data_IF_412003726942
#
_entry.id   IF_412003726942
#
_cell.length_a   1.000
_cell.length_b   1.000
_cell.length_c   1.000
_cell.angle_alpha   90.00
_cell.angle_beta   90.00
_cell.angle_gamma   90.00
#
_symmetry.space_group_name_H-M   'P 1'
#
loop_
_entity.id
_entity.type
_entity.pdbx_description
1 polymer ?
#
# COMPACT_ATOMS: atom_id res chain seq x y z
N UNK A 1 -19.72 1.54 33.16
CA UNK A 1 -18.48 2.22 32.45
C UNK A 1 -18.64 0.94 31.60
N UNK A 2 -18.82 0.72 30.01
CA UNK A 2 -18.66 -0.69 29.23
C UNK A 2 -17.11 -0.58 28.61
N UNK A 3 -16.29 -1.61 29.38
CA UNK A 3 -14.72 -1.51 28.58
C UNK A 3 -15.14 -3.05 27.96
N UNK A 4 -15.19 -2.57 26.13
CA UNK A 4 -14.66 -3.45 25.45
C UNK A 4 -13.66 -3.90 24.98
N UNK A 5 -13.43 -5.45 25.74
CA UNK A 5 -12.30 -5.95 25.64
C UNK A 5 -11.77 -6.24 24.42
N UNK A 6 -11.25 -5.51 23.60
CA UNK A 6 -10.97 -6.49 22.06
C UNK A 6 -9.63 -7.59 22.74
N UNK A 7 -10.12 -8.77 21.89
CA UNK A 7 -9.03 -10.02 21.89
C UNK A 7 -8.39 -9.55 20.84
N UNK A 8 -6.94 -9.81 20.87
CA UNK A 8 -5.88 -9.88 19.75
C UNK A 8 -6.21 -11.13 19.50
N UNK A 9 -6.31 -11.74 18.03
CA UNK A 9 -6.62 -12.95 17.68
C UNK A 9 -4.89 -12.64 17.14
N UNK A 10 -3.99 -13.86 18.12
CA UNK A 10 -3.08 -14.10 17.85
C UNK A 10 -2.38 -15.72 16.75
N UNK A 11 -3.22 -15.38 15.55
CA UNK A 11 -3.06 -16.24 14.21
C UNK A 11 -2.58 -15.37 13.61
N UNK A 12 -1.15 -14.70 13.75
CA UNK A 12 -0.57 -14.49 13.46
C UNK A 12 0.55 -15.85 12.88
N UNK A 13 0.19 -16.42 12.05
CA UNK A 13 1.12 -17.81 11.68
C UNK A 13 0.51 -17.77 9.92
N UNK A 14 2.01 -17.91 9.45
CA UNK A 14 3.41 -18.33 9.63
C UNK A 14 3.69 -17.54 8.25
N UNK A 15 4.39 -16.71 7.99
CA UNK A 15 5.38 -16.23 7.09
C UNK A 15 6.84 -17.79 7.08
N UNK A 16 6.43 -18.66 6.34
CA UNK A 16 7.67 -19.81 6.03
C UNK A 16 8.96 -19.57 6.36
N UNK A 17 9.22 -18.24 5.48
CA UNK A 17 10.67 -17.58 5.23
C UNK A 17 11.31 -16.68 6.32
N UNK A 18 10.65 -16.73 7.80
CA UNK A 18 11.41 -16.41 8.68
C UNK A 18 12.21 -15.30 8.78
N UNK A 19 13.02 -14.00 7.32
CA UNK A 19 13.83 -13.21 7.69
C UNK A 19 13.64 -11.79 7.45
N UNK A 20 12.37 -11.93 7.46
CA UNK A 20 11.78 -9.98 7.78
C UNK A 20 11.42 -9.73 9.42
N UNK A 21 12.26 -10.29 10.31
CA UNK A 21 11.72 -10.03 11.58
C UNK A 21 11.89 -8.46 12.32
N UNK A 22 13.36 -8.20 11.61
CA UNK A 22 14.75 -7.32 12.23
C UNK A 22 14.40 -5.87 11.62
N UNK A 23 13.67 -5.39 10.48
CA UNK A 23 13.56 -4.18 9.82
C UNK A 23 12.51 -3.22 10.10
N UNK A 24 12.73 -1.93 10.61
CA UNK A 24 11.65 -1.29 11.23
C UNK A 24 11.37 -0.67 10.03
N UNK A 25 11.05 -1.65 8.92
CA UNK A 25 10.56 -1.48 7.59
C UNK A 25 8.78 -1.96 7.24
N UNK A 26 8.59 -2.29 8.34
CA UNK A 26 6.90 -2.68 9.06
C UNK A 26 6.35 -2.01 9.78
N UNK A 27 5.63 -0.93 9.06
CA UNK A 27 5.26 0.61 9.46
C UNK A 27 3.58 0.17 9.16
N UNK A 28 3.12 -0.13 10.59
CA UNK A 28 1.76 -0.26 10.50
C UNK A 28 1.11 0.91 10.90
N UNK A 29 0.27 1.99 10.22
CA UNK A 29 -0.56 2.24 11.39
C UNK A 29 -1.81 2.75 12.25
N UNK A 30 -2.45 1.05 11.78
CA UNK A 30 -3.93 0.75 12.41
C UNK A 30 -3.82 1.19 13.66
N UNK A 31 -5.11 2.03 14.23
CA UNK A 31 -5.09 2.97 15.42
C UNK A 31 -4.16 3.42 15.72
N UNK A 32 -3.49 4.27 14.69
CA UNK A 32 -2.48 5.42 14.69
C UNK A 32 -3.50 6.94 14.80
N UNK A 33 -3.51 7.80 15.60
CA UNK A 33 -3.87 9.36 15.07
C UNK A 33 -3.08 9.59 13.87
N UNK A 34 -2.58 9.21 13.13
CA UNK A 34 -1.96 9.41 12.23
C UNK A 34 -2.49 9.08 10.88
N UNK A 35 -3.66 8.02 11.01
CA UNK A 35 -4.35 7.34 10.04
C UNK A 35 -5.52 9.18 9.83
N UNK A 36 -5.77 9.11 8.52
CA UNK A 36 -6.85 9.81 7.93
C UNK A 36 -8.45 9.40 8.75
N UNK A 37 -9.09 10.94 10.10
CA UNK A 37 -10.44 9.92 9.92
C UNK A 37 -11.36 9.66 9.38
N UNK A 38 -11.69 8.71 9.39
CA UNK A 38 -13.29 8.33 8.71
C UNK A 38 -13.86 8.54 9.27
N UNK A 39 -15.26 9.76 8.43
CA UNK A 39 -16.72 10.08 8.45
C UNK A 39 -17.38 9.14 7.30
N UNK A 40 -18.13 9.08 7.76
CA UNK A 40 -19.30 7.84 6.94
C UNK A 40 -18.80 7.04 6.44
N UNK A 41 -19.10 6.55 4.99
CA UNK A 41 -18.44 5.63 4.55
C UNK A 41 -17.51 5.53 3.68
N UNK A 42 -16.63 6.29 3.55
CA UNK A 42 -14.98 6.34 3.68
C UNK A 42 -13.94 5.48 4.22
N UNK A 43 -12.73 4.99 3.74
CA UNK A 43 -11.97 4.07 4.38
C UNK A 43 -10.79 4.95 4.52
N UNK A 44 -10.26 4.43 5.32
CA UNK A 44 -8.97 5.31 5.42
C UNK A 44 -7.24 4.17 5.87
N UNK A 45 -8.30 2.84 5.17
CA UNK A 45 -7.25 1.78 4.87
C UNK A 45 -7.98 0.71 4.09
N UNK A 46 -6.98 0.39 2.81
CA UNK A 46 -7.80 -0.30 1.98
C UNK A 46 -6.53 -1.33 1.23
N UNK A 47 -7.47 -2.52 0.53
CA UNK A 47 -6.66 -3.19 -0.07
C UNK A 47 -6.33 -2.67 -1.62
N UNK A 48 -5.46 -2.93 -2.31
CA UNK A 48 -5.04 -2.29 -3.74
C UNK A 48 -4.59 -4.26 -4.38
N UNK A 49 -4.45 -4.23 -5.58
CA UNK A 49 -3.76 -4.78 -6.58
C UNK A 49 -2.34 -3.84 -6.80
N UNK A 50 -1.20 -4.07 -6.77
CA UNK A 50 -0.34 -3.42 -7.15
C UNK A 50 -0.19 -3.09 -8.61
N UNK A 51 0.47 -2.18 -8.97
CA UNK A 51 0.56 -1.56 -10.89
C UNK A 51 2.40 -1.37 -11.20
N UNK A 52 3.14 -1.15 -10.16
CA UNK A 52 4.28 -0.99 -10.37
C UNK A 52 4.82 0.67 -10.53
N UNK A 53 3.85 1.20 -10.24
CA UNK A 53 3.11 2.65 -10.04
C UNK A 53 2.98 3.27 -8.75
N UNK A 54 3.67 4.08 -7.98
CA UNK A 54 3.32 4.44 -7.03
C UNK A 54 2.15 5.67 -7.16
N UNK A 55 1.52 6.37 -8.22
CA UNK A 55 0.90 7.18 -8.42
C UNK A 55 -0.72 6.40 -8.93
N UNK A 56 -0.50 5.92 -9.77
CA UNK A 56 -1.29 4.52 -10.09
C UNK A 56 -2.39 3.76 -8.92
N UNK A 57 -0.87 3.66 -7.78
CA UNK A 57 -1.56 2.81 -6.95
C UNK A 57 -1.99 3.67 -5.66
N UNK A 58 -1.75 5.24 -5.77
CA UNK A 58 -2.36 6.13 -4.77
C UNK A 58 -3.91 6.04 -5.45
N UNK A 59 -4.61 6.38 -6.86
CA UNK A 59 -5.41 6.38 -7.33
C UNK A 59 -6.44 5.40 -6.99
N UNK A 60 -5.94 3.75 -6.94
CA UNK A 60 -6.61 3.13 -7.08
C UNK A 60 -7.43 3.10 -5.65
N UNK A 61 -6.57 3.49 -4.62
CA UNK A 61 -6.10 3.68 -2.89
C UNK A 61 -7.97 4.44 -2.84
N UNK A 62 -7.73 5.35 -3.43
CA UNK A 62 -8.51 6.72 -3.04
C UNK A 62 -9.44 6.26 -3.71
N UNK A 63 -9.68 5.81 -5.14
CA UNK A 63 -11.42 5.30 -5.48
C UNK A 63 -11.60 3.72 -4.56
N UNK A 64 -10.56 2.80 -3.92
CA UNK A 64 -11.29 2.01 -2.95
C UNK A 64 -11.58 2.56 -1.48
N UNK A 65 -11.04 3.84 -1.19
CA UNK A 65 -11.55 4.71 -0.16
C UNK A 65 -12.52 5.15 0.04
N UNK A 66 -13.44 5.71 -1.52
CA UNK A 66 -14.56 6.26 -1.72
C UNK A 66 -14.28 7.71 -1.41
N UNK A 67 -12.60 8.31 -1.39
CA UNK A 67 -12.22 9.37 -0.97
C UNK A 67 -11.74 9.87 -2.77
N UNK A 68 -12.40 11.24 -2.50
CA UNK A 68 -11.60 12.45 -3.73
C UNK A 68 -10.06 12.79 -3.91
N UNK A 69 -9.57 12.37 -4.81
CA UNK A 69 -7.97 12.89 -4.48
C UNK A 69 -7.91 14.03 -5.05
N UNK A 70 -8.79 15.02 -5.10
CA UNK A 70 -8.50 16.43 -5.35
C UNK A 70 -9.04 17.13 -3.61
N UNK A 71 -9.88 16.63 -3.10
CA UNK A 71 -10.40 16.92 -2.04
C UNK A 71 -8.89 16.39 -0.91
N UNK A 72 -7.75 15.56 -1.31
CA UNK A 72 -6.98 15.29 -0.34
C UNK A 72 -5.77 16.08 -0.21
N UNK A 73 -5.71 16.85 -1.70
CA UNK A 73 -4.69 18.00 -2.30
C UNK A 73 -4.37 18.83 -1.56
N UNK A 74 -3.12 18.63 -0.42
CA UNK A 74 -3.19 20.39 0.49
C UNK A 74 -3.39 19.81 1.84
N UNK A 75 -3.99 18.46 2.17
CA UNK A 75 -4.09 18.22 3.73
C UNK A 75 -3.32 17.76 4.26
N UNK A 76 -1.85 17.46 3.71
CA UNK A 76 -0.99 16.93 4.36
C UNK A 76 -0.89 15.23 4.53
N UNK A 77 -1.64 14.90 3.61
CA UNK A 77 -1.95 13.46 3.77
C UNK A 77 -1.56 12.33 2.58
N UNK A 78 -0.82 11.10 2.61
CA UNK A 78 -0.33 10.08 1.83
C UNK A 78 -0.59 9.20 2.26
N UNK A 79 -1.31 8.31 1.14
CA UNK A 79 -1.12 6.84 1.00
C UNK A 79 0.51 5.77 0.94
N UNK A 80 0.52 4.94 2.39
CA UNK A 80 1.52 4.26 2.88
C UNK A 80 1.10 2.70 1.87
N UNK A 81 2.34 2.30 1.80
CA UNK A 81 2.29 0.78 1.36
C UNK A 81 2.55 0.18 2.01
N UNK A 82 1.96 -0.69 2.75
CA UNK A 82 2.48 -1.71 4.10
C UNK A 82 2.88 -2.32 3.58
N UNK A 83 4.05 -3.40 4.66
CA UNK A 83 4.91 -4.60 3.98
C UNK A 83 4.24 -5.89 4.12
N UNK A 84 3.24 -6.03 3.34
CA UNK A 84 2.03 -7.13 3.35
C UNK A 84 1.90 -7.42 1.85
N UNK A 85 2.87 -6.83 1.02
CA UNK A 85 2.35 -8.17 -0.39
C UNK A 85 2.56 -9.74 -0.91
N UNK A 86 0.97 -9.60 -1.28
CA UNK A 86 0.91 -10.93 -1.56
C UNK A 86 1.25 -11.09 -3.51
N UNK A 87 2.29 -11.98 -3.20
CA UNK A 87 3.52 -12.20 -4.53
C UNK A 87 2.28 -13.47 -5.28
N UNK A 88 1.04 -13.91 -5.27
CA UNK A 88 0.32 -14.64 -5.60
C UNK A 88 -0.87 -13.89 -5.91
N UNK A 89 -1.08 -12.98 -5.36
CA UNK A 89 -2.45 -12.04 -6.20
C UNK A 89 -2.25 -10.40 -5.99
N UNK A 90 -0.70 -10.55 -6.05
CA UNK A 90 -0.68 -9.16 -6.04
C UNK A 90 -1.38 -8.25 -5.84
N UNK A 91 -1.66 -8.48 -4.15
CA UNK A 91 -2.17 -7.39 -3.50
C UNK A 91 -1.19 -6.33 -2.05
N UNK A 92 -1.74 -5.39 -1.47
CA UNK A 92 -0.78 -5.18 -0.30
C UNK A 92 -2.15 -4.28 -0.11
N UNK A 93 -2.01 -3.80 1.47
CA UNK A 93 -2.66 -2.82 1.97
C UNK A 93 -2.29 -1.62 1.93
N UNK A 94 -3.04 -0.57 2.06
CA UNK A 94 -3.31 1.07 1.52
C UNK A 94 -3.47 1.94 2.72
N UNK A 95 -2.55 1.97 3.67
CA UNK A 95 -3.19 3.27 4.60
C UNK A 95 -2.86 4.71 4.49
N UNK A 96 -3.99 5.88 4.66
CA UNK A 96 -3.63 7.10 4.37
C UNK A 96 -3.15 7.41 5.71
N UNK A 97 -2.36 8.33 5.62
CA UNK A 97 -1.41 8.43 6.77
C UNK A 97 -0.88 10.36 6.63
N UNK A 98 -0.16 11.02 7.91
CA UNK A 98 0.09 11.93 7.66
C UNK A 98 1.39 12.06 7.26
N UNK A 99 1.60 13.07 6.27
CA UNK A 99 3.44 13.35 5.67
C UNK A 99 4.43 12.79 6.42
N UNK A 100 4.10 13.21 7.41
CA UNK A 100 5.63 13.27 8.40
C UNK A 100 5.57 11.60 9.48
N UNK A 101 6.37 11.13 9.00
CA UNK A 101 8.02 10.63 8.44
C UNK A 101 7.72 9.69 7.18
N UNK A 102 7.17 9.89 6.30
CA UNK A 102 7.05 8.79 4.94
C UNK A 102 8.35 8.47 4.51
N UNK A 103 9.96 7.90 5.24
CA UNK A 103 10.80 7.61 5.20
C UNK A 103 10.69 5.33 5.43
N UNK A 104 9.76 5.09 5.63
CA UNK A 104 9.67 3.77 5.80
C UNK A 104 9.50 2.95 4.45
N UNK A 105 10.27 1.66 4.25
CA UNK A 105 10.11 1.12 2.97
C UNK A 105 8.90 -0.42 3.24
N UNK A 106 7.92 0.24 2.27
CA UNK A 106 6.89 -0.45 2.07
C UNK A 106 6.90 -1.67 0.87
N UNK A 107 5.48 -1.96 0.90
CA UNK A 107 5.37 -3.17 -0.27
C UNK A 107 5.66 -2.79 -1.80
N UNK A 108 6.28 -1.56 -2.13
CA UNK A 108 6.65 -1.00 -3.09
C UNK A 108 8.30 -1.79 -3.28
N UNK A 109 8.62 -2.19 -1.97
CA UNK A 109 10.30 -2.83 -2.41
C UNK A 109 9.88 -3.87 -2.07
N UNK A 110 8.72 -4.52 -2.08
CA UNK A 110 8.81 -6.10 -1.57
C UNK A 110 8.57 -6.51 -3.70
N UNK A 111 7.50 -5.69 -3.85
CA UNK A 111 7.39 -5.95 -5.13
C UNK A 111 8.51 -5.45 -6.27
N UNK A 112 9.29 -4.68 -6.14
CA UNK A 112 10.56 -4.52 -6.87
C UNK A 112 11.44 -5.89 -6.24
N UNK A 113 11.89 -6.18 -5.15
CA UNK A 113 12.69 -7.16 -4.91
C UNK A 113 12.16 -8.77 -5.49
N UNK A 114 10.35 -9.43 -5.37
CA UNK A 114 10.23 -10.30 -5.99
C UNK A 114 9.99 -10.56 -7.24
N UNK A 115 9.80 -9.18 -8.20
CA UNK A 115 9.98 -9.26 -9.46
C UNK A 115 11.34 -8.99 -9.72
N UNK A 116 12.79 -8.45 -9.12
CA UNK A 116 13.82 -8.24 -9.47
C UNK A 116 14.07 -6.96 -10.25
N UNK A 117 12.84 -5.92 -10.51
CA UNK A 117 12.70 -4.73 -10.99
C UNK A 117 12.79 -3.38 -10.02
N UNK A 118 13.30 -2.40 -10.67
CA UNK A 118 12.84 -1.01 -9.89
C UNK A 118 11.95 -0.12 -9.51
N UNK A 119 11.00 -0.25 -8.79
CA UNK A 119 9.64 0.55 -8.64
C UNK A 119 9.30 1.47 -9.48
N UNK A 120 8.16 1.95 -10.38
CA UNK A 120 8.18 3.15 -10.58
C UNK A 120 8.93 2.96 -12.09
N UNK A 121 9.24 1.96 -12.58
CA UNK A 121 9.81 2.13 -13.83
C UNK A 121 9.18 1.69 -14.92
N UNK A 122 9.06 1.76 -16.12
CA UNK A 122 8.15 1.02 -17.54
C UNK A 122 8.58 -0.75 -17.10
N UNK A 123 9.82 -1.20 -16.65
CA UNK A 123 9.79 -2.37 -16.43
C UNK A 123 8.74 -3.05 -15.21
N UNK A 124 8.72 -2.47 -14.51
CA UNK A 124 7.88 -2.77 -12.98
C UNK A 124 6.53 -3.00 -13.39
N UNK A 125 5.95 -1.19 -14.38
CA UNK A 125 4.64 -1.53 -14.96
C UNK A 125 4.66 -2.66 -16.21
N UNK A 126 5.33 -3.28 -16.81
CA UNK A 126 5.36 -4.30 -17.67
C UNK A 126 5.40 -5.73 -16.74
N UNK A 127 5.89 -5.73 -15.76
CA UNK A 127 6.12 -7.26 -14.89
C UNK A 127 4.19 -7.09 -14.50
N UNK A 128 4.04 -6.19 -13.53
CA UNK A 128 2.41 -5.77 -13.24
C UNK A 128 1.73 -6.17 -14.28
N UNK A 129 1.86 -5.99 -15.84
CA UNK A 129 1.14 -6.46 -17.11
C UNK A 129 1.46 -7.94 -17.09
N UNK A 130 2.25 -8.21 -17.08
CA UNK A 130 2.23 -9.95 -17.62
C UNK A 130 1.94 -10.43 -16.21
N UNK A 131 1.64 -10.11 -15.19
CA UNK A 131 0.83 -10.85 -14.11
C UNK A 131 -0.37 -10.79 -14.37
N UNK A 132 -1.01 -9.94 -15.17
CA UNK A 132 -2.46 -9.70 -15.24
C UNK A 132 -2.89 -8.59 -14.11
N UNK A 133 -2.17 -7.35 -13.71
CA UNK A 133 -2.72 -6.93 -12.52
C UNK A 133 -3.04 -5.52 -12.57
N UNK A 134 -2.37 -5.27 -14.49
CA UNK A 134 -2.43 -3.72 -14.74
C UNK A 134 -3.21 -4.30 -16.04
N UNK A 135 -3.68 -2.65 -16.93
CA UNK A 135 -3.88 -2.91 -18.34
C UNK A 135 -2.38 -2.86 -18.90
N UNK A 136 -2.14 -2.99 -20.31
CA UNK A 136 -0.64 -3.02 -20.62
C UNK A 136 -0.07 -1.58 -20.56
N UNK A 137 1.19 -1.04 -20.25
CA UNK A 137 1.64 0.24 -20.33
C UNK A 137 1.72 0.90 -21.60
N UNK A 138 1.56 1.68 -21.30
CA UNK A 138 2.04 2.82 -22.70
C UNK A 138 3.73 2.96 -22.69
N UNK A 139 4.67 2.86 -23.89
CA UNK A 139 5.98 3.38 -23.18
C UNK A 139 5.87 4.99 -23.72
N UNK A 140 5.97 6.00 -22.67
CA UNK A 140 6.60 6.77 -22.83
C UNK A 140 7.78 6.96 -23.30
N UNK A 141 7.36 7.72 -24.73
CA UNK A 141 9.25 8.31 -25.15
C UNK A 141 9.49 9.26 -24.68
N UNK A 142 10.40 9.55 -23.83
CA UNK A 142 11.04 10.48 -23.34
C UNK A 142 11.08 11.42 -24.30
N UNK A 143 10.47 12.58 -24.64
CA UNK A 143 10.74 13.89 -25.30
C UNK A 143 12.00 14.33 -25.15
#
# INVERSE_FOLDING_TARGET
MRIYGYVFNSNSLVDIFGLMADFPTNVDFTGSPDLFPVTGNQKNIVEIVMTGDRDADFTRAYKEAGISKSEMKGKGYTWHHVHDFDSTTGKTTMQLVTTSPHEAKGSASQFAEHLKVEYDTFEAKMKAYEQGWRKEPKKIKCK
#
